data_IF_593807023655
#
_entry.id   IF_593807023655
#
_cell.length_a   1.000
_cell.length_b   1.000
_cell.length_c   1.000
_cell.angle_alpha   90.00
_cell.angle_beta   90.00
_cell.angle_gamma   90.00
#
_symmetry.space_group_name_H-M   'P 1'
#
loop_
_entity.id
_entity.type
_entity.pdbx_description
1 polymer ?
#
# COMPACT_ATOMS: atom_id res chain seq x y z
N UNK A 1 -10.92 72.99 2.48
CA UNK A 1 -10.76 72.26 1.50
C UNK A 1 -11.56 71.29 1.28
N UNK A 2 -11.89 70.83 -0.02
CA UNK A 2 -12.84 69.97 -0.16
C UNK A 2 -12.25 69.05 -1.55
N UNK A 3 -11.95 67.68 -0.95
CA UNK A 3 -11.45 67.25 -1.93
C UNK A 3 -12.45 66.38 -2.71
N UNK A 4 -12.65 66.43 -4.32
CA UNK A 4 -13.30 65.43 -4.74
C UNK A 4 -12.76 64.20 -5.16
N UNK A 5 -13.71 63.49 -4.72
CA UNK A 5 -13.49 62.04 -5.07
C UNK A 5 -14.53 61.71 -6.14
N UNK A 6 -13.95 61.53 -7.43
CA UNK A 6 -14.51 60.81 -8.67
C UNK A 6 -13.76 59.03 -8.78
N UNK A 7 -15.40 58.53 -8.87
CA UNK A 7 -15.32 57.02 -8.51
C UNK A 7 -15.16 56.74 -9.78
N UNK A 8 -14.04 56.42 -10.67
CA UNK A 8 -14.30 55.74 -12.37
C UNK A 8 -14.46 54.24 -12.33
N UNK A 9 -15.85 53.91 -12.54
CA UNK A 9 -16.01 52.30 -12.94
C UNK A 9 -15.02 52.30 -14.06
N UNK A 10 -14.10 51.31 -14.06
CA UNK A 10 -13.59 50.31 -14.52
C UNK A 10 -14.22 49.43 -15.44
N UNK A 11 -14.04 50.19 -17.08
CA UNK A 11 -14.33 49.24 -17.64
C UNK A 11 -13.77 47.86 -17.81
N UNK A 12 -14.55 46.66 -17.76
CA UNK A 12 -14.33 45.66 -17.56
C UNK A 12 -14.13 45.33 -19.07
N UNK A 13 -12.51 45.14 -19.00
CA UNK A 13 -11.59 44.97 -20.19
C UNK A 13 -12.04 42.99 -20.20
N UNK A 14 -12.71 43.03 -21.38
CA UNK A 14 -13.13 41.47 -21.63
C UNK A 14 -11.90 40.69 -20.85
N UNK A 15 -12.34 39.85 -20.22
CA UNK A 15 -11.28 38.81 -19.52
C UNK A 15 -11.22 37.73 -20.89
N UNK A 16 -9.98 37.60 -21.28
CA UNK A 16 -9.59 36.64 -22.83
C UNK A 16 -10.62 35.39 -22.07
N UNK A 17 -11.32 34.77 -22.98
CA UNK A 17 -12.19 33.73 -23.25
C UNK A 17 -11.20 32.24 -23.04
N UNK A 18 -10.38 32.43 -22.23
CA UNK A 18 -9.12 31.08 -21.32
C UNK A 18 -9.92 29.71 -22.32
N UNK A 19 -9.33 29.12 -23.25
CA UNK A 19 -9.94 28.09 -23.68
C UNK A 19 -9.70 26.85 -22.48
N UNK A 20 -10.55 26.25 -22.12
CA UNK A 20 -10.32 25.03 -21.66
C UNK A 20 -9.34 24.48 -21.43
N UNK A 21 -7.99 24.22 -20.57
CA UNK A 21 -6.93 23.53 -20.37
C UNK A 21 -7.46 22.33 -20.91
N UNK A 22 -5.85 21.82 -21.58
CA UNK A 22 -6.10 20.56 -22.61
C UNK A 22 -6.45 19.44 -20.94
N UNK A 23 -6.70 18.38 -21.19
CA UNK A 23 -7.34 17.32 -20.17
C UNK A 23 -6.18 16.56 -20.11
N UNK A 24 -5.43 16.39 -19.28
CA UNK A 24 -3.90 15.85 -19.28
C UNK A 24 -5.00 14.62 -18.65
N UNK A 25 -4.43 13.00 -19.37
CA UNK A 25 -4.98 11.92 -18.86
C UNK A 25 -3.67 10.95 -18.75
N UNK A 26 -3.49 10.67 -17.44
CA UNK A 26 -2.76 10.00 -16.22
C UNK A 26 -2.96 8.86 -17.13
N UNK A 27 -1.72 7.74 -17.55
CA UNK A 27 -1.50 6.16 -17.45
C UNK A 27 -0.69 5.99 -17.18
N UNK A 28 -1.23 4.59 -16.44
CA UNK A 28 0.08 3.63 -16.10
C UNK A 28 1.45 3.22 -17.00
N UNK A 29 2.83 3.30 -16.59
CA UNK A 29 3.52 2.57 -17.23
C UNK A 29 3.33 0.99 -17.72
N UNK A 30 3.83 0.34 -18.65
CA UNK A 30 3.99 -1.26 -18.97
C UNK A 30 4.53 -1.85 -18.02
N UNK A 31 6.04 -1.42 -17.39
CA UNK A 31 6.66 -1.94 -16.21
C UNK A 31 5.97 -1.17 -14.90
N UNK A 32 5.43 -2.49 -14.17
CA UNK A 32 4.30 -1.52 -12.51
C UNK A 32 4.86 -2.17 -11.52
N UNK A 33 5.73 -1.01 -10.62
CA UNK A 33 6.02 -1.12 -9.28
C UNK A 33 4.64 -1.51 -7.89
N UNK A 34 5.02 -2.65 -7.53
CA UNK A 34 3.79 -2.82 -6.21
C UNK A 34 4.17 -2.53 -4.95
N UNK A 35 3.60 -2.10 -4.48
CA UNK A 35 3.79 -1.76 -2.76
C UNK A 35 3.05 -2.52 -2.37
N UNK A 36 3.20 -2.82 -0.79
CA UNK A 36 3.41 -3.90 0.02
C UNK A 36 1.44 -3.95 0.12
N UNK A 37 0.51 -3.28 -0.07
CA UNK A 37 -0.70 -2.70 -0.06
C UNK A 37 -1.45 -3.24 -1.17
N UNK A 38 -0.90 -3.27 -2.35
CA UNK A 38 -1.56 -4.18 -3.23
C UNK A 38 -0.71 -5.42 -4.11
N UNK A 39 0.33 -5.89 -3.35
CA UNK A 39 0.44 -7.56 -2.91
C UNK A 39 -0.43 -7.93 -2.11
N UNK A 40 -0.72 -7.54 -0.97
CA UNK A 40 -2.35 -8.08 0.03
C UNK A 40 -2.92 -8.38 -0.64
N UNK A 41 -3.27 -7.15 -1.80
CA UNK A 41 -4.99 -6.99 -2.60
C UNK A 41 -4.96 -8.01 -3.73
N UNK A 42 -3.54 -8.66 -4.27
CA UNK A 42 -3.41 -9.32 -5.24
C UNK A 42 -3.62 -10.76 -5.19
N UNK A 43 -3.59 -11.28 -3.73
CA UNK A 43 -4.00 -12.45 -3.34
C UNK A 43 -4.40 -12.93 -2.09
N UNK A 44 -5.67 -10.94 -1.94
CA UNK A 44 -6.67 -11.33 -0.80
C UNK A 44 -8.00 -12.56 -1.53
N UNK A 45 -8.71 -12.80 -1.00
CA UNK A 45 -9.61 -13.78 -1.23
C UNK A 45 -11.04 -13.12 -1.86
N UNK A 46 -11.00 -11.69 -1.09
CA UNK A 46 -11.95 -10.63 -1.84
C UNK A 46 -11.94 -10.33 -3.13
N UNK A 47 -10.44 -9.84 -4.14
CA UNK A 47 -10.44 -10.06 -4.69
C UNK A 47 -10.89 -11.30 -5.66
N UNK A 48 -10.53 -12.98 -5.55
CA UNK A 48 -10.55 -13.81 -6.36
C UNK A 48 -11.89 -14.48 -6.21
N UNK A 49 -12.65 -14.17 -5.04
CA UNK A 49 -14.14 -15.09 -4.67
C UNK A 49 -15.17 -14.45 -6.08
N UNK A 50 -16.10 -15.60 -6.34
CA UNK A 50 -16.71 -14.85 -6.97
C UNK A 50 -18.01 -13.88 -6.21
N UNK A 51 -18.32 -12.57 -6.65
CA UNK A 51 -18.76 -11.83 -6.45
C UNK A 51 -20.17 -12.33 -5.97
N UNK A 52 -20.44 -11.31 -4.39
CA UNK A 52 -21.59 -10.95 -3.81
C UNK A 52 -22.59 -10.73 -4.94
N UNK A 53 -23.90 -11.86 -4.90
CA UNK A 53 -25.06 -11.38 -5.43
C UNK A 53 -26.01 -10.09 -5.23
N UNK A 54 -25.67 -9.66 -3.89
CA UNK A 54 -27.05 -8.48 -3.10
C UNK A 54 -25.78 -7.85 -1.78
N UNK A 55 -26.10 -7.02 -1.17
CA UNK A 55 -25.52 -6.20 0.10
C UNK A 55 -25.76 -7.19 0.93
N UNK A 56 -26.67 -7.86 1.19
CA UNK A 56 -27.38 -9.03 2.18
C UNK A 56 -26.07 -9.98 1.70
N UNK A 57 -25.72 -10.66 0.86
CA UNK A 57 -25.10 -11.58 0.47
C UNK A 57 -23.78 -11.12 1.05
N UNK A 58 -23.09 -9.71 0.81
CA UNK A 58 -21.86 -9.23 0.87
C UNK A 58 -21.47 -9.21 2.60
N UNK A 59 -22.88 -8.79 3.32
CA UNK A 59 -22.70 -8.42 4.39
C UNK A 59 -22.73 -10.30 5.40
N UNK A 60 -23.63 -11.20 4.64
CA UNK A 60 -23.50 -12.15 5.37
C UNK A 60 -22.08 -13.28 5.22
N UNK A 61 -21.09 -13.25 4.17
CA UNK A 61 -19.87 -14.05 4.10
C UNK A 61 -18.90 -13.22 4.87
N UNK A 62 -18.99 -12.40 5.70
CA UNK A 62 -18.06 -11.82 6.63
C UNK A 62 -18.56 -11.65 7.72
N UNK A 63 -19.80 -12.26 8.21
CA UNK A 63 -20.73 -12.48 9.57
C UNK A 63 -20.24 -13.19 10.40
N UNK A 64 -18.95 -13.62 11.04
CA UNK A 64 -19.01 -14.37 12.46
C UNK A 64 -20.07 -15.30 12.78
N UNK A 65 -19.90 -16.86 12.41
CA UNK A 65 -20.62 -17.90 12.53
C UNK A 65 -20.94 -17.58 14.05
N UNK A 66 -22.78 -18.17 14.01
CA UNK A 66 -23.39 -18.36 15.68
C UNK A 66 -22.15 -18.95 16.82
N UNK A 67 -20.99 -20.04 16.30
CA UNK A 67 -20.66 -20.64 16.68
C UNK A 67 -19.21 -20.04 17.78
N UNK A 68 -18.66 -19.18 16.78
CA UNK A 68 -18.09 -18.09 17.02
C UNK A 68 -18.01 -16.91 17.87
N UNK A 69 -19.56 -16.59 17.48
CA UNK A 69 -20.43 -15.37 18.79
C UNK A 69 -20.73 -16.04 20.08
N UNK A 70 -20.94 -17.04 19.85
CA UNK A 70 -21.11 -18.51 21.55
C UNK A 70 -20.04 -18.53 22.11
N UNK A 71 -18.63 -18.62 20.95
CA UNK A 71 -17.42 -18.80 22.01
C UNK A 71 -17.11 -17.90 22.56
N UNK A 72 -17.15 -16.44 21.84
CA UNK A 72 -16.40 -15.20 22.50
C UNK A 72 -17.40 -14.68 23.24
N UNK A 73 -18.50 -14.83 23.33
CA UNK A 73 -19.75 -14.86 24.43
C UNK A 73 -19.53 -15.70 26.30
N UNK A 74 -18.81 -16.90 25.70
CA UNK A 74 -18.18 -17.41 26.75
C UNK A 74 -16.78 -17.25 27.14
N UNK A 75 -16.09 -16.50 26.60
CA UNK A 75 -14.49 -16.01 27.17
C UNK A 75 -14.95 -15.23 28.36
N UNK A 76 -15.59 -14.39 28.82
CA UNK A 76 -16.02 -13.39 30.10
C UNK A 76 -15.77 -13.88 31.55
N UNK A 77 -15.73 -15.50 31.44
CA UNK A 77 -16.28 -16.11 32.86
C UNK A 77 -15.38 -16.59 33.10
N UNK A 78 -13.76 -17.17 31.99
CA UNK A 78 -12.47 -17.63 32.46
C UNK A 78 -11.21 -16.58 32.57
N UNK A 79 -11.47 -14.78 32.28
CA UNK A 79 -10.70 -13.91 32.83
C UNK A 79 -11.25 -13.14 34.00
N UNK A 80 -12.45 -13.19 34.38
CA UNK A 80 -12.30 -12.37 35.65
C UNK A 80 -12.22 -13.13 36.57
N UNK A 81 -10.63 -12.70 36.86
CA UNK A 81 -9.66 -12.41 38.15
C UNK A 81 -10.01 -11.37 39.18
N UNK A 82 -10.15 -11.37 40.39
CA UNK A 82 -10.77 -10.38 41.20
C UNK A 82 -9.95 -9.11 41.04
N UNK A 83 -10.25 -8.28 39.81
CA UNK A 83 -10.06 -6.79 40.46
C UNK A 83 -11.78 -5.77 40.19
N UNK A 84 -12.31 -5.81 41.17
CA UNK A 84 -13.01 -4.89 41.21
C UNK A 84 -12.27 -3.31 41.49
N UNK A 85 -12.23 -2.76 40.57
CA UNK A 85 -12.78 -1.25 40.43
C UNK A 85 -12.84 -0.73 39.40
N UNK A 86 -14.12 0.31 39.29
CA UNK A 86 -14.81 0.80 38.28
C UNK A 86 -13.81 1.45 37.01
N UNK A 87 -13.98 1.09 35.85
CA UNK A 87 -14.24 2.39 35.04
C UNK A 87 -15.33 1.62 33.68
N UNK A 88 -16.84 2.47 33.79
CA UNK A 88 -17.18 3.15 32.79
C UNK A 88 -17.87 2.58 31.64
N UNK A 89 -19.14 1.42 31.94
CA UNK A 89 -20.27 2.36 31.12
C UNK A 89 -20.24 1.96 29.69
N UNK A 90 -20.10 0.48 29.16
CA UNK A 90 -21.21 0.23 27.91
C UNK A 90 -21.89 -0.48 28.07
N UNK A 91 -23.50 -0.82 27.71
CA UNK A 91 -24.24 -2.28 27.42
C UNK A 91 -23.57 -3.08 26.45
N UNK A 92 -23.37 -4.28 26.64
CA UNK A 92 -22.46 -5.05 25.56
C UNK A 92 -23.58 -5.67 24.62
N UNK A 93 -24.38 -4.98 24.04
CA UNK A 93 -25.81 -5.05 23.05
C UNK A 93 -25.06 -4.61 21.63
N UNK A 94 -23.79 -4.83 21.34
CA UNK A 94 -23.58 -4.60 19.92
C UNK A 94 -24.07 -6.62 19.49
N UNK A 95 -25.15 -6.52 19.04
CA UNK A 95 -25.83 -7.53 17.99
C UNK A 95 -24.88 -7.09 16.88
N UNK A 96 -24.38 -6.10 16.59
CA UNK A 96 -23.94 -5.82 14.80
C UNK A 96 -22.82 -6.91 14.46
N UNK A 97 -22.42 -6.62 13.39
CA UNK A 97 -21.18 -7.23 12.67
C UNK A 97 -19.50 -6.18 13.62
N UNK A 98 -19.03 -6.53 13.55
CA UNK A 98 -17.26 -6.03 13.93
C UNK A 98 -16.86 -5.01 13.28
N UNK A 99 -16.31 -4.01 13.55
CA UNK A 99 -15.59 -3.00 12.68
C UNK A 99 -15.02 -3.50 10.95
N UNK A 100 -14.27 -4.53 11.36
CA UNK A 100 -14.31 -5.57 10.66
C UNK A 100 -14.28 -5.77 9.77
N UNK A 101 -15.86 -6.73 10.08
CA UNK A 101 -16.83 -7.90 9.40
C UNK A 101 -17.21 -6.62 8.64
N UNK A 102 -17.67 -5.29 8.97
CA UNK A 102 -18.48 -4.15 8.21
C UNK A 102 -17.04 -3.96 7.17
N UNK A 103 -15.73 -3.77 7.26
CA UNK A 103 -14.83 -3.13 6.45
C UNK A 103 -14.56 -4.20 5.36
N UNK A 104 -14.41 -5.17 5.72
CA UNK A 104 -14.83 -6.83 4.65
C UNK A 104 -15.63 -6.51 3.44
N UNK A 105 -16.91 -6.47 4.09
CA UNK A 105 -18.24 -6.38 3.52
C UNK A 105 -18.10 -5.09 2.84
N UNK A 106 -18.09 -3.84 3.13
CA UNK A 106 -17.54 -2.91 1.92
C UNK A 106 -17.07 -3.25 0.79
N UNK A 107 -15.28 -3.55 0.92
CA UNK A 107 -14.62 -3.98 0.41
C UNK A 107 -15.00 -5.17 -1.09
N UNK A 108 -15.95 -6.07 -0.39
CA UNK A 108 -16.94 -6.76 -1.30
C UNK A 108 -17.28 -5.97 -2.12
N UNK A 109 -18.39 -5.11 -1.75
CA UNK A 109 -19.25 -4.14 -2.34
C UNK A 109 -18.37 -3.32 -3.50
N UNK A 110 -17.32 -2.94 -2.83
CA UNK A 110 -16.46 -2.02 -4.34
C UNK A 110 -16.35 -3.16 -5.05
N UNK A 111 -15.58 -4.30 -4.62
CA UNK A 111 -15.32 -5.24 -5.51
C UNK A 111 -16.29 -5.46 -7.21
N UNK A 112 -18.24 -5.94 -6.58
CA UNK A 112 -19.28 -5.61 -7.31
C UNK A 112 -19.45 -4.82 -7.93
N UNK A 113 -19.01 -2.85 -7.44
CA UNK A 113 -19.00 -1.94 -8.18
C UNK A 113 -18.09 -1.97 -9.75
N UNK A 114 -16.29 -2.36 -9.29
CA UNK A 114 -15.29 -2.28 -9.95
C UNK A 114 -14.08 -3.36 -9.20
N UNK A 115 -14.02 -4.16 -9.98
CA UNK A 115 -13.04 -5.24 -9.39
C UNK A 115 -11.65 -4.56 -9.63
N UNK A 116 -10.91 -5.11 -8.63
CA UNK A 116 -9.12 -4.01 -9.07
C UNK A 116 -8.48 -4.98 -10.12
N UNK A 117 -8.73 -6.48 -10.19
CA UNK A 117 -8.20 -7.14 -11.41
C UNK A 117 -8.66 -6.03 -12.75
N UNK A 118 -9.96 -5.74 -12.83
CA UNK A 118 -10.76 -5.36 -13.64
C UNK A 118 -10.52 -4.27 -14.68
N UNK A 119 -9.91 -3.19 -13.05
CA UNK A 119 -9.35 -1.57 -13.20
C UNK A 119 -7.70 -1.62 -13.69
N UNK A 120 -7.26 -2.63 -12.96
CA UNK A 120 -5.84 -2.86 -13.71
C UNK A 120 -5.57 -3.13 -15.19
N UNK A 121 -6.58 -3.84 -15.31
CA UNK A 121 -6.29 -4.49 -17.01
C UNK A 121 -7.16 -3.23 -17.94
N UNK A 122 -8.15 -3.10 -17.43
CA UNK A 122 -8.82 -2.17 -18.33
C UNK A 122 -7.53 -1.05 -18.65
N UNK A 123 -6.57 -0.28 -17.78
CA UNK A 123 -5.70 0.81 -17.86
C UNK A 123 -4.63 0.18 -18.46
N UNK A 124 -3.92 -1.18 -18.34
CA UNK A 124 -2.59 -1.73 -18.41
C UNK A 124 -2.90 -2.18 -20.46
N UNK A 125 -4.25 -2.28 -20.65
CA UNK A 125 -4.45 -2.27 -22.47
C UNK A 125 -4.76 -1.32 -22.61
N UNK A 126 -5.06 0.01 -22.01
CA UNK A 126 -5.14 0.98 -23.05
C UNK A 126 -3.78 1.85 -23.14
N UNK A 127 -2.29 1.02 -22.91
CA UNK A 127 -0.88 1.61 -22.91
C UNK A 127 -0.22 0.85 -23.37
N UNK A 128 -1.15 -0.71 -23.57
CA UNK A 128 -0.18 -1.96 -24.18
C UNK A 128 -1.11 -2.45 -25.31
N UNK A 129 -0.91 -3.42 -25.50
CA UNK A 129 -1.85 -4.48 -26.08
C UNK A 129 -2.92 -5.08 -25.55
N UNK A 130 -3.90 -5.55 -26.11
CA UNK A 130 -4.91 -6.43 -25.19
C UNK A 130 -4.44 -7.74 -24.95
N UNK A 131 -3.17 -8.06 -25.18
CA UNK A 131 -2.89 -9.23 -24.50
C UNK A 131 -2.05 -8.90 -23.60
N UNK A 132 -1.89 -7.71 -23.43
CA UNK A 132 -0.63 -6.86 -21.95
C UNK A 132 0.70 -7.55 -22.38
N UNK A 133 1.34 -7.59 -23.46
CA UNK A 133 2.73 -7.86 -24.04
C UNK A 133 3.73 -7.19 -23.14
N UNK A 134 4.49 -7.13 -22.75
CA UNK A 134 5.70 -6.37 -22.31
C UNK A 134 4.84 -5.86 -20.93
N UNK A 135 3.73 -5.93 -20.41
CA UNK A 135 3.50 -5.62 -18.79
C UNK A 135 4.54 -6.63 -18.04
N UNK A 136 5.25 -6.04 -17.01
CA UNK A 136 5.89 -6.41 -15.99
C UNK A 136 5.69 -5.59 -14.87
N UNK A 137 5.62 -6.58 -13.47
CA UNK A 137 4.77 -6.43 -12.51
C UNK A 137 6.55 -6.42 -11.48
N UNK A 138 6.77 -5.45 -10.83
CA UNK A 138 8.25 -5.70 -9.61
C UNK A 138 7.65 -4.96 -8.94
N UNK A 139 8.18 -5.38 -7.60
CA UNK A 139 8.38 -5.01 -6.12
C UNK A 139 10.17 -5.35 -6.02
N UNK A 140 9.61 -4.22 -4.35
CA UNK A 140 11.13 -4.35 -3.34
C UNK A 140 10.68 -5.65 -2.47
N UNK A 141 12.04 -5.60 -2.40
CA UNK A 141 12.47 -7.07 -1.43
C UNK A 141 11.68 -6.96 0.07
N UNK A 142 11.89 -5.92 0.37
CA UNK A 142 11.22 -6.00 1.86
C UNK A 142 9.45 -5.78 1.65
N UNK A 143 8.65 -5.48 0.96
CA UNK A 143 7.50 -5.80 0.22
C UNK A 143 7.61 -7.10 -0.02
N UNK A 144 8.04 -7.81 -0.76
CA UNK A 144 7.54 -9.51 -1.02
C UNK A 144 7.88 -10.11 0.74
N UNK A 145 8.87 -9.83 1.10
CA UNK A 145 9.44 -10.66 2.21
C UNK A 145 7.89 -10.21 3.64
N UNK A 146 7.90 -9.30 3.96
CA UNK A 146 6.50 -8.59 4.54
C UNK A 146 5.39 -9.57 4.17
N UNK A 147 4.99 -9.52 3.34
CA UNK A 147 3.94 -9.91 2.06
C UNK A 147 3.90 -11.61 2.73
N UNK A 148 4.89 -12.44 2.33
CA UNK A 148 5.19 -13.66 2.67
C UNK A 148 5.16 -13.76 3.92
N UNK A 149 5.30 -13.49 4.92
CA UNK A 149 5.07 -13.53 6.35
C UNK A 149 3.68 -13.02 7.10
N UNK A 150 3.12 -11.99 6.90
CA UNK A 150 1.86 -11.74 6.75
C UNK A 150 1.14 -12.59 6.47
N UNK A 151 1.10 -13.14 5.09
CA UNK A 151 -0.01 -14.53 4.34
C UNK A 151 0.50 -15.52 4.79
N UNK A 152 1.69 -16.33 4.84
CA UNK A 152 1.94 -17.65 5.41
C UNK A 152 1.71 -18.12 6.42
N UNK A 153 2.68 -16.96 7.24
CA UNK A 153 3.33 -17.28 8.54
C UNK A 153 1.90 -17.02 9.85
N UNK A 154 0.85 -16.11 9.15
CA UNK A 154 -0.38 -14.80 10.38
C UNK A 154 -1.44 -15.52 10.04
N UNK A 155 -1.95 -14.81 8.60
CA UNK A 155 -3.38 -14.37 8.94
C UNK A 155 -4.00 -14.92 7.15
N UNK A 156 -3.07 -15.82 6.55
CA UNK A 156 -3.82 -16.00 5.13
C UNK A 156 -4.35 -17.28 5.55
N UNK A 157 -5.73 -17.50 4.51
CA UNK A 157 -6.27 -18.79 4.28
C UNK A 157 -5.31 -19.65 3.00
N UNK A 158 -6.00 -20.61 3.22
CA UNK A 158 -5.84 -21.54 2.01
C UNK A 158 -5.42 -21.50 0.58
N UNK A 159 -6.21 -20.95 0.27
CA UNK A 159 -5.93 -19.91 -1.12
C UNK A 159 -5.37 -18.79 -1.52
N UNK A 160 -5.20 -17.92 -0.65
CA UNK A 160 -4.83 -16.58 0.32
C UNK A 160 -3.12 -17.10 0.37
N UNK A 161 -2.55 -18.29 0.92
CA UNK A 161 -1.37 -18.51 1.07
C UNK A 161 -0.61 -19.14 -0.38
N UNK A 162 -1.65 -20.05 -0.85
CA UNK A 162 -1.18 -20.84 -2.52
C UNK A 162 -1.20 -19.49 -3.36
N UNK A 163 -1.58 -18.54 -3.37
CA UNK A 163 -1.32 -17.16 -4.09
C UNK A 163 -0.09 -16.65 -4.04
N UNK A 164 -0.07 -15.88 -3.03
CA UNK A 164 1.56 -15.45 -2.16
C UNK A 164 2.71 -16.60 -2.70
N UNK A 165 2.37 -18.05 -2.34
CA UNK A 165 3.47 -18.66 -2.95
C UNK A 165 3.44 -18.87 -4.52
N UNK A 166 2.59 -18.54 -5.24
CA UNK A 166 2.92 -18.36 -6.61
C UNK A 166 3.09 -17.17 -7.25
N UNK A 167 3.06 -16.26 -6.36
CA UNK A 167 3.84 -14.84 -7.12
C UNK A 167 5.06 -15.00 -7.42
N UNK A 168 5.73 -15.66 -6.53
CA UNK A 168 7.54 -15.64 -5.94
C UNK A 168 7.73 -17.32 -5.81
N UNK A 169 7.57 -17.75 -7.47
CA UNK A 169 8.20 -19.09 -7.77
C UNK A 169 9.55 -19.83 -7.02
N UNK A 170 9.33 -20.63 -6.75
CA UNK A 170 10.85 -21.28 -6.48
C UNK A 170 11.31 -21.81 -7.52
N UNK A 171 12.87 -22.44 -7.58
CA UNK A 171 13.60 -22.31 -8.13
C UNK A 171 13.41 -23.75 -9.15
N UNK A 172 12.69 -24.43 -8.49
CA UNK A 172 12.03 -26.13 -8.72
C UNK A 172 10.74 -25.45 -9.34
N UNK A 173 9.43 -24.60 -9.20
CA UNK A 173 8.49 -24.42 -9.45
C UNK A 173 8.63 -23.80 -10.97
N UNK A 174 7.79 -24.43 -12.23
CA UNK A 174 7.92 -23.77 -13.73
C UNK A 174 7.02 -22.28 -13.34
N UNK A 175 7.05 -21.78 -13.95
CA UNK A 175 6.69 -20.36 -14.43
C UNK A 175 4.67 -20.89 -14.83
N UNK A 176 4.45 -21.80 -15.96
CA UNK A 176 3.10 -22.04 -16.20
C UNK A 176 2.89 -22.94 -15.04
N UNK A 177 3.28 -24.06 -14.15
CA UNK A 177 2.72 -24.33 -12.89
C UNK A 177 2.32 -23.41 -11.79
N UNK A 178 3.00 -22.00 -11.74
CA UNK A 178 3.39 -21.32 -10.96
C UNK A 178 1.74 -20.32 -11.10
N UNK A 179 1.81 -20.17 -12.38
CA UNK A 179 0.21 -19.54 -12.96
C UNK A 179 -0.76 -20.46 -12.35
N UNK A 180 -0.58 -21.24 -12.71
CA UNK A 180 -1.79 -22.72 -12.74
C UNK A 180 -2.45 -22.42 -11.19
N UNK A 181 -1.36 -22.25 -10.17
CA UNK A 181 -1.31 -21.98 -9.27
C UNK A 181 -1.65 -21.02 -8.60
N UNK A 182 -1.76 -19.37 -8.84
CA UNK A 182 -2.21 -18.80 -8.95
C UNK A 182 -3.87 -18.85 -9.16
N UNK A 183 -4.11 -19.22 -10.37
CA UNK A 183 -5.33 -18.91 -11.07
C UNK A 183 -6.56 -19.82 -10.56
N UNK A 184 -5.70 -20.50 -9.98
CA UNK A 184 -6.48 -21.80 -9.54
C UNK A 184 -7.66 -20.75 -8.04
N UNK A 185 -9.26 -21.79 -7.74
CA UNK A 185 -10.16 -20.92 -7.63
C UNK A 185 -10.39 -19.55 -7.55
N UNK A 186 -10.33 -18.93 -8.83
CA UNK A 186 -10.10 -17.54 -8.56
C UNK A 186 -11.48 -17.39 -9.47
N UNK A 187 -11.69 -16.27 -9.78
CA UNK A 187 -13.53 -15.87 -10.69
C UNK A 187 -12.72 -15.24 -11.74
N UNK A 188 -11.67 -15.12 -11.76
CA UNK A 188 -10.88 -15.08 -13.32
C UNK A 188 -10.02 -15.85 -14.06
N UNK A 189 -10.25 -15.56 -15.42
CA UNK A 189 -9.77 -16.78 -16.18
C UNK A 189 -8.14 -16.59 -16.33
N UNK A 190 -7.82 -17.78 -16.59
CA UNK A 190 -5.88 -17.87 -16.67
C UNK A 190 -5.45 -17.09 -17.45
N UNK A 191 -4.31 -16.41 -16.80
CA UNK A 191 -3.58 -15.57 -17.57
C UNK A 191 -4.49 -14.08 -17.92
N UNK A 192 -5.46 -14.15 -17.08
CA UNK A 192 -6.31 -12.56 -17.06
C UNK A 192 -5.21 -11.37 -16.85
N UNK A 193 -4.17 -11.69 -15.81
CA UNK A 193 -3.27 -10.83 -15.80
C UNK A 193 -1.96 -11.38 -15.67
N UNK A 194 -0.71 -10.90 -16.50
CA UNK A 194 0.32 -11.30 -16.22
C UNK A 194 1.19 -11.22 -15.15
N UNK A 195 0.76 -11.04 -13.90
CA UNK A 195 1.44 -10.66 -12.85
C UNK A 195 2.10 -12.29 -12.16
N UNK A 196 2.30 -13.31 -12.68
CA UNK A 196 3.17 -14.28 -12.46
C UNK A 196 4.30 -13.94 -13.61
N UNK A 197 5.89 -14.20 -13.08
CA UNK A 197 6.40 -13.68 -11.36
C UNK A 197 6.42 -12.43 -11.34
N UNK A 198 6.10 -12.27 -10.13
CA UNK A 198 6.53 -10.77 -9.83
C UNK A 198 8.01 -11.09 -9.65
N UNK A 199 8.43 -9.71 -10.56
CA UNK A 199 10.02 -9.76 -10.41
C UNK A 199 10.34 -9.04 -9.44
N UNK A 200 11.63 -8.91 -8.59
CA UNK A 200 12.04 -8.53 -6.89
C UNK A 200 13.44 -7.61 -7.61
N UNK A 201 13.42 -6.55 -7.05
CA UNK A 201 14.63 -5.70 -6.91
C UNK A 201 15.84 -6.28 -5.90
N UNK A 202 16.78 -6.38 -6.52
CA UNK A 202 17.96 -6.91 -5.79
C UNK A 202 18.46 -6.25 -4.93
N UNK A 203 18.66 -4.95 -4.91
CA UNK A 203 19.06 -4.00 -3.50
C UNK A 203 17.34 -3.16 -3.29
N UNK A 204 18.04 -3.20 -1.42
CA UNK A 204 17.03 -2.53 -1.15
C UNK A 204 16.36 -1.00 -1.24
N UNK A 205 17.31 -0.24 -1.56
CA UNK A 205 17.08 1.04 -1.77
C UNK A 205 17.83 1.15 -3.83
N UNK A 206 17.14 1.64 -4.74
CA UNK A 206 17.90 2.13 -6.09
C UNK A 206 19.16 2.79 -5.72
N UNK A 207 20.07 2.33 -6.39
CA UNK A 207 21.48 3.35 -6.31
C UNK A 207 20.98 5.14 -6.06
N UNK A 208 22.11 5.38 -5.55
CA UNK A 208 22.21 7.08 -5.71
C UNK A 208 22.40 7.75 -7.02
N UNK A 209 22.75 7.43 -7.81
CA UNK A 209 23.02 7.59 -9.02
C UNK A 209 21.87 7.62 -9.79
N UNK A 210 20.98 6.48 -9.48
CA UNK A 210 20.24 5.80 -10.50
C UNK A 210 18.78 7.48 -10.46
N UNK A 211 18.56 7.97 -11.92
CA UNK A 211 18.10 9.39 -11.66
C UNK A 211 16.52 8.55 -12.62
N UNK A 212 15.31 9.10 -12.81
CA UNK A 212 14.32 8.67 -13.68
C UNK A 212 14.82 9.33 -15.19
N UNK A 213 14.38 8.77 -16.04
CA UNK A 213 14.56 9.05 -17.33
C UNK A 213 13.76 10.06 -17.77
N UNK A 214 14.23 10.69 -19.14
CA UNK A 214 13.84 11.43 -19.53
C UNK A 214 12.33 11.12 -19.89
N UNK A 215 12.68 10.19 -20.90
CA UNK A 215 11.70 9.15 -21.87
C UNK A 215 11.19 8.13 -20.92
N UNK A 216 9.70 7.75 -20.88
CA UNK A 216 9.71 6.21 -20.46
C UNK A 216 9.57 5.54 -21.85
N UNK A 217 9.86 4.26 -21.14
CA UNK A 217 9.84 3.06 -22.70
C UNK A 217 9.20 3.23 -24.07
N UNK A 218 8.18 3.51 -23.75
CA UNK A 218 7.39 4.37 -25.37
C UNK A 218 7.95 5.64 -25.96
N UNK A 219 9.27 5.26 -25.54
CA UNK A 219 9.43 7.63 -25.65
C UNK A 219 8.35 8.49 -25.55
N UNK A 220 7.62 8.34 -24.00
CA UNK A 220 7.12 9.92 -24.22
C UNK A 220 7.67 10.66 -22.61
N UNK A 221 7.44 11.71 -23.25
CA UNK A 221 8.27 12.78 -21.71
C UNK A 221 7.78 12.15 -20.71
N UNK A 222 8.67 11.90 -19.93
CA UNK A 222 8.11 11.41 -18.56
C UNK A 222 8.22 12.76 -17.26
N UNK A 223 6.68 12.63 -16.51
CA UNK A 223 6.77 14.02 -15.71
C UNK A 223 8.16 14.64 -15.00
N UNK A 224 8.33 15.71 -14.70
CA UNK A 224 9.13 16.33 -14.06
C UNK A 224 8.71 15.86 -12.44
N UNK A 225 7.73 15.21 -12.16
CA UNK A 225 6.80 15.09 -11.13
C UNK A 225 8.19 13.75 -10.37
N UNK A 226 7.97 12.63 -11.33
CA UNK A 226 9.21 11.48 -11.07
C UNK A 226 10.61 11.63 -10.21
N UNK A 227 11.29 12.39 -10.97
CA UNK A 227 12.23 13.52 -10.29
C UNK A 227 12.21 14.21 -8.79
N UNK A 228 11.46 14.92 -8.27
CA UNK A 228 11.07 15.23 -7.76
C UNK A 228 10.09 14.43 -6.14
N UNK A 229 9.43 12.96 -7.07
CA UNK A 229 9.09 11.66 -5.80
C UNK A 229 10.12 11.09 -5.51
N UNK A 230 11.30 11.03 -6.48
CA UNK A 230 12.71 10.36 -6.07
C UNK A 230 13.13 11.04 -5.18
N UNK A 231 13.84 12.40 -5.31
CA UNK A 231 14.21 13.33 -4.29
C UNK A 231 13.51 13.05 -3.00
N UNK A 232 12.24 13.74 -3.13
CA UNK A 232 11.80 13.55 -1.96
C UNK A 232 11.78 12.16 -0.96
N UNK A 233 11.27 11.12 -1.45
CA UNK A 233 11.19 9.46 -0.89
C UNK A 233 12.70 9.82 -0.40
N UNK A 234 14.00 9.81 -1.23
CA UNK A 234 15.31 9.77 -0.37
C UNK A 234 15.99 10.82 0.84
N UNK A 235 15.08 11.65 0.69
CA UNK A 235 15.56 12.68 2.02
C UNK A 235 14.53 12.14 2.82
N UNK A 236 13.67 12.10 2.84
CA UNK A 236 12.45 11.15 3.93
C UNK A 236 13.07 9.93 4.48
N UNK A 237 13.98 8.94 3.57
CA UNK A 237 14.66 7.78 4.07
C UNK A 237 16.09 8.27 4.79
N UNK A 238 16.74 9.31 4.44
CA UNK A 238 17.96 9.56 4.79
C UNK A 238 17.55 10.18 6.46
N UNK A 239 16.14 10.73 6.80
CA UNK A 239 16.23 11.18 7.57
C UNK A 239 15.94 9.87 9.17
N UNK A 240 16.05 8.97 8.80
CA UNK A 240 15.21 8.41 9.64
C UNK A 240 16.78 7.08 9.60
N UNK A 241 17.53 7.29 9.17
CA UNK A 241 18.86 6.73 9.63
C UNK A 241 19.38 7.27 10.70
N UNK A 242 19.87 6.43 11.82
CA UNK A 242 20.50 7.28 12.67
C UNK A 242 21.49 7.59 12.71
N UNK A 243 21.52 8.84 12.66
CA UNK A 243 23.55 8.93 12.68
C UNK A 243 23.90 8.16 13.71
N UNK A 244 25.67 7.75 13.53
CA UNK A 244 25.68 6.91 14.56
C UNK A 244 26.55 8.13 15.56
N UNK A 245 25.90 7.43 16.55
CA UNK A 245 26.27 8.57 18.13
C UNK A 245 27.76 8.38 18.37
N UNK A 246 28.28 9.20 18.38
CA UNK A 246 29.88 8.83 18.95
C UNK A 246 29.84 7.86 20.12
N UNK A 247 30.72 7.28 19.87
CA UNK A 247 30.74 6.00 20.84
C UNK A 247 31.38 6.65 22.14
N UNK A 248 30.47 5.99 23.36
CA UNK A 248 31.01 6.49 24.73
C UNK A 248 32.92 5.46 24.73
N UNK A 249 33.57 6.42 25.67
CA UNK A 249 34.62 6.01 25.64
C UNK A 249 34.73 4.67 26.80
N UNK A 250 35.70 4.09 26.70
CA UNK A 250 35.95 2.85 27.16
C UNK A 250 36.41 2.83 28.70
N UNK A 251 35.27 1.55 29.65
CA UNK A 251 35.48 1.73 31.48
C UNK A 251 36.91 1.16 31.81
N UNK A 252 37.19 2.05 32.24
CA UNK A 252 38.74 2.35 32.92
C UNK A 252 38.65 1.11 34.17
N UNK A 253 39.39 0.29 34.07
CA UNK A 253 39.29 -1.20 35.34
C UNK A 253 39.47 -0.19 36.41
N UNK A 254 38.41 -0.49 37.81
CA UNK A 254 38.26 -0.74 38.86
C UNK A 254 37.13 -1.67 39.61
N UNK A 255 38.00 -2.49 40.45
CA UNK A 255 37.69 -3.58 41.03
C UNK A 255 36.69 -3.76 42.45
N UNK A 256 35.92 -4.55 42.93
CA UNK A 256 34.74 -5.58 43.27
C UNK A 256 34.03 -5.53 44.87
N UNK A 257 33.01 -6.00 44.45
CA UNK A 257 32.18 -6.35 45.80
C UNK A 257 31.25 -5.31 46.25
N UNK A 258 30.33 -6.08 46.00
CA UNK A 258 28.83 -6.78 47.01
C UNK A 258 27.85 -7.40 46.57
N UNK A 259 27.73 -8.64 46.44
CA UNK A 259 26.55 -9.92 46.58
C UNK A 259 26.08 -9.59 47.63
N UNK A 260 24.61 -9.51 47.20
CA UNK A 260 23.23 -9.72 47.92
C UNK A 260 22.61 -11.05 46.91
N UNK A 261 22.23 -12.24 47.27
CA UNK A 261 21.67 -12.96 46.63
C UNK A 261 20.18 -12.90 46.91
N UNK A 262 19.86 -12.63 45.68
CA UNK A 262 18.21 -13.61 45.46
C UNK A 262 17.61 -13.43 44.26
N UNK A 263 17.84 -13.92 43.45
CA UNK A 263 17.70 -14.43 41.89
C UNK A 263 18.21 -15.86 41.70
N UNK A 264 18.20 -16.72 42.40
CA UNK A 264 18.70 -17.94 41.81
C UNK A 264 17.32 -19.20 41.76
N UNK A 265 16.23 -18.70 41.44
CA UNK A 265 15.43 -20.14 41.43
C UNK A 265 14.08 -19.72 39.85
N UNK A 266 14.65 -19.37 39.03
CA UNK A 266 14.20 -19.84 37.44
C UNK A 266 14.74 -19.81 36.31
N UNK A 267 15.52 -21.14 36.41
CA UNK A 267 15.60 -21.97 35.07
C UNK A 267 15.38 -23.10 35.19
N UNK A 268 14.45 -23.41 34.39
CA UNK A 268 13.43 -24.49 33.87
C UNK A 268 12.25 -24.37 33.14
N UNK A 269 12.35 -24.16 31.62
CA UNK A 269 11.76 -24.34 30.68
C UNK A 269 12.34 -24.08 29.70
N UNK A 270 12.66 -24.92 28.60
CA UNK A 270 12.79 -24.41 26.70
C UNK A 270 11.94 -25.11 26.67
N UNK A 271 10.89 -23.96 25.56
CA UNK A 271 10.00 -24.67 25.02
C UNK A 271 9.83 -23.02 24.43
N UNK A 272 9.55 -22.98 22.93
CA UNK A 272 9.69 -21.93 21.84
C UNK A 272 9.76 -21.16 21.96
N UNK A 273 10.43 -20.37 20.99
CA UNK A 273 11.07 -19.28 19.98
C UNK A 273 9.63 -18.26 20.02
N UNK A 274 9.53 -16.93 21.14
CA UNK A 274 8.14 -15.96 20.70
C UNK A 274 8.78 -15.38 19.86
N UNK A 275 9.51 -15.45 18.91
CA UNK A 275 9.97 -14.70 17.77
C UNK A 275 9.30 -14.33 16.80
N UNK A 276 8.09 -14.38 17.39
CA UNK A 276 6.99 -14.46 15.97
C UNK A 276 5.84 -13.46 16.16
N UNK A 277 5.97 -12.42 16.55
CA UNK A 277 5.68 -11.15 16.30
C UNK A 277 5.91 -10.64 15.17
N UNK A 278 4.63 -10.52 14.47
CA UNK A 278 4.99 -9.45 13.12
C UNK A 278 5.68 -7.90 13.68
N UNK A 279 7.19 -7.61 13.23
CA UNK A 279 7.54 -6.58 13.42
C UNK A 279 6.55 -5.57 13.12
N UNK A 280 5.97 -4.66 13.67
CA UNK A 280 4.82 -3.57 12.93
C UNK A 280 5.92 -2.78 12.24
N UNK A 281 5.63 -2.18 11.11
CA UNK A 281 5.69 -1.42 9.99
C UNK A 281 6.83 -0.55 10.56
N UNK A 282 7.73 -0.14 10.15
CA UNK A 282 9.14 0.52 10.61
C UNK A 282 8.09 1.96 10.51
N UNK A 283 6.82 2.91 11.14
CA UNK A 283 6.85 3.79 11.24
C UNK A 283 7.81 5.02 10.99
N UNK A 284 7.88 6.03 10.12
CA UNK A 284 8.93 6.80 10.01
C UNK A 284 8.83 7.98 11.45
N UNK A 285 10.05 8.05 11.80
CA UNK A 285 9.97 9.20 13.32
C UNK A 285 9.55 10.59 12.42
N UNK A 286 10.28 10.64 11.91
CA UNK A 286 9.48 12.37 10.89
C UNK A 286 8.17 12.42 10.36
N UNK A 287 7.25 11.39 10.49
CA UNK A 287 6.12 10.99 10.02
C UNK A 287 5.66 10.09 10.29
N UNK A 288 4.59 9.65 10.90
CA UNK A 288 3.92 8.45 11.86
C UNK A 288 2.74 7.94 10.83
N UNK A 289 2.76 8.83 9.54
CA UNK A 289 1.53 8.02 8.44
C UNK A 289 2.54 7.41 7.56
N UNK A 290 4.09 7.48 7.38
CA UNK A 290 4.45 6.56 6.38
C UNK A 290 5.37 5.64 7.18
N UNK A 291 5.07 4.39 6.05
CA UNK A 291 6.07 3.10 6.29
C UNK A 291 7.58 3.32 5.65
N UNK A 292 8.42 2.81 6.32
CA UNK A 292 9.46 2.36 5.50
C UNK A 292 9.43 1.98 4.23
N UNK A 293 8.96 0.72 3.83
CA UNK A 293 8.29 -0.10 3.15
C UNK A 293 7.76 0.85 1.71
N UNK A 294 6.91 1.55 2.10
CA UNK A 294 5.87 2.45 1.00
C UNK A 294 6.65 3.52 0.42
N UNK A 295 7.61 4.00 1.25
CA UNK A 295 8.73 5.45 0.75
C UNK A 295 9.38 4.33 -0.10
N UNK A 296 10.48 3.24 0.49
CA UNK A 296 11.18 3.00 -0.32
C UNK A 296 10.38 2.46 -1.94
N UNK A 297 9.36 1.64 -1.97
CA UNK A 297 8.71 1.37 -2.89
C UNK A 297 8.49 2.21 -3.95
N UNK A 298 8.04 3.81 -3.62
CA UNK A 298 7.23 4.73 -4.51
C UNK A 298 8.64 5.58 -5.05
N UNK A 299 9.58 5.19 -3.74
CA UNK A 299 11.01 5.43 -4.24
C UNK A 299 11.67 4.72 -5.69
N UNK A 300 11.89 3.51 -5.87
CA UNK A 300 12.23 2.56 -6.60
C UNK A 300 11.14 2.53 -8.36
N UNK A 301 9.79 3.25 -8.19
CA UNK A 301 9.15 3.74 -9.25
C UNK A 301 9.31 4.95 -9.65
N UNK A 302 9.94 6.31 -8.98
CA UNK A 302 10.19 6.97 -9.43
C UNK A 302 11.16 7.37 -10.25
N UNK A 303 12.14 6.53 -9.12
CA UNK A 303 14.00 6.39 -9.80
C UNK A 303 14.13 5.93 -11.09
N UNK A 304 13.16 5.21 -11.70
CA UNK A 304 13.23 4.08 -12.37
C UNK A 304 12.24 4.73 -13.98
N UNK A 305 11.16 5.65 -13.16
CA UNK A 305 10.38 6.47 -14.30
C UNK A 305 8.92 5.27 -14.78
N UNK A 306 8.67 4.25 -13.62
CA UNK A 306 7.66 3.24 -13.65
C UNK A 306 6.41 3.86 -12.31
N UNK A 307 5.26 3.50 -13.20
CA UNK A 307 4.24 3.47 -12.38
C UNK A 307 4.39 2.81 -10.87
N UNK A 308 4.33 3.29 -9.59
CA UNK A 308 3.96 2.84 -8.51
C UNK A 308 2.47 2.86 -7.93
N UNK A 309 2.24 1.00 -7.48
CA UNK A 309 0.55 1.10 -7.42
C UNK A 309 0.54 0.74 -6.23
N UNK A 310 -0.45 1.39 -5.20
CA UNK A 310 -0.58 1.33 -3.77
C UNK A 310 -2.32 1.84 -3.44
N UNK A 311 -2.63 1.06 -2.10
CA UNK A 311 -3.92 0.97 -1.61
C UNK A 311 -3.32 2.07 0.07
N UNK A 312 -2.34 2.86 -0.25
CA UNK A 312 -1.97 3.42 1.27
C UNK A 312 -2.21 4.84 0.40
N UNK A 313 -3.30 5.30 0.56
CA UNK A 313 -4.26 6.90 0.52
C UNK A 313 -3.17 7.87 1.20
N UNK A 314 -3.20 7.14 2.77
CA UNK A 314 -2.42 8.05 4.01
C UNK A 314 -1.05 8.11 3.54
N UNK A 315 -0.29 7.17 2.64
CA UNK A 315 1.40 7.37 2.73
C UNK A 315 1.00 8.97 1.59
N UNK A 316 0.18 8.07 0.64
CA UNK A 316 0.58 9.51 -0.59
C UNK A 316 0.10 10.96 -0.84
N UNK A 317 -0.80 10.91 0.57
CA UNK A 317 -1.13 12.40 1.24
C UNK A 317 0.22 12.90 1.60
N UNK A 318 0.49 11.97 2.63
CA UNK A 318 1.56 12.95 3.16
C UNK A 318 2.93 12.86 2.89
N UNK A 319 3.72 12.13 1.87
CA UNK A 319 4.74 12.44 0.58
C UNK A 319 4.19 13.80 -0.29
N UNK A 320 2.86 13.49 -0.41
CA UNK A 320 2.46 14.99 -1.07
C UNK A 320 2.79 16.58 -0.29
N UNK A 321 2.06 15.94 0.47
CA UNK A 321 2.51 17.16 1.57
C UNK A 321 4.10 17.69 1.77
N UNK A 322 4.73 17.13 1.74
CA UNK A 322 6.09 16.73 1.79
C UNK A 322 6.48 17.39 0.73
N UNK A 323 6.28 16.92 -0.47
CA UNK A 323 6.57 17.93 -1.71
C UNK A 323 6.54 19.20 -1.35
N UNK A 324 5.09 19.72 -1.67
CA UNK A 324 4.44 20.98 -1.27
C UNK A 324 5.50 21.85 -0.50
N UNK A 325 5.55 21.12 0.69
CA UNK A 325 6.53 21.55 2.24
C UNK A 325 8.29 21.95 1.55
N UNK A 326 8.73 21.09 0.52
CA UNK A 326 10.18 21.26 0.48
C UNK A 326 10.45 22.03 -1.07
N UNK A 327 8.87 22.19 -1.98
CA UNK A 327 9.77 23.07 -3.25
C UNK A 327 8.45 24.62 -3.09
N UNK A 328 8.31 25.14 -1.75
CA UNK A 328 8.32 26.72 -1.50
C UNK A 328 6.71 26.49 -1.63
N UNK A 329 5.73 26.22 -1.88
CA UNK A 329 4.67 26.12 -1.91
C UNK A 329 4.01 26.08 -3.67
N UNK A 330 2.54 26.14 -3.63
CA UNK A 330 1.99 26.07 -5.36
C UNK A 330 2.78 26.07 -6.02
N UNK A 331 3.82 26.80 -6.50
CA UNK A 331 4.40 27.61 -7.56
C UNK A 331 4.53 26.33 -8.83
N UNK A 332 5.02 25.33 -8.02
CA UNK A 332 5.48 24.16 -9.44
C UNK A 332 4.64 23.49 -10.35
N UNK A 333 3.14 23.32 -9.52
CA UNK A 333 1.94 22.94 -9.83
C UNK A 333 1.20 24.14 -11.19
N UNK A 334 1.61 25.21 -10.96
CA UNK A 334 1.14 26.15 -11.64
C UNK A 334 1.96 26.71 -13.37
N UNK A 335 3.39 26.27 -12.79
CA UNK A 335 4.76 26.85 -13.74
C UNK A 335 4.31 25.37 -15.04
N UNK A 336 3.84 23.97 -14.34
CA UNK A 336 3.72 23.30 -15.24
C UNK A 336 2.13 23.45 -16.52
N UNK A 337 1.08 24.33 -15.55
CA UNK A 337 0.21 24.53 -16.15
C UNK A 337 0.47 25.92 -17.18
N UNK A 338 1.32 26.51 -17.28
CA UNK A 338 1.40 27.87 -17.99
C UNK A 338 1.88 27.32 -19.25
N UNK A 339 3.39 26.45 -19.42
CA UNK A 339 3.72 25.90 -20.35
C UNK A 339 3.33 25.14 -21.44
N UNK A 340 2.50 24.46 -20.92
CA UNK A 340 1.13 23.49 -21.64
C UNK A 340 0.70 24.58 -21.99
N UNK A 341 -0.10 25.95 -21.93
CA UNK A 341 -0.81 26.90 -22.74
C UNK A 341 0.07 27.53 -23.81
N UNK A 342 1.29 27.01 -24.30
CA UNK A 342 1.97 27.74 -25.41
C UNK A 342 2.14 26.47 -26.33
N UNK A 343 1.40 24.97 -26.69
CA UNK A 343 1.23 24.44 -27.53
C UNK A 343 -0.29 24.44 -28.38
N UNK A 344 -0.42 24.91 -29.02
CA UNK A 344 -1.73 24.67 -29.71
C UNK A 344 -1.71 23.35 -30.57
N UNK A 345 -1.66 22.50 -29.95
CA UNK A 345 -1.76 20.84 -30.81
C UNK A 345 -3.35 20.61 -29.88
N UNK A 346 -4.16 20.89 -30.31
CA UNK A 346 -5.69 20.23 -29.79
C UNK A 346 -5.62 18.66 -29.32
N UNK A 347 -4.52 17.84 -28.96
CA UNK A 347 -4.68 16.37 -28.66
C UNK A 347 -4.63 16.60 -27.22
N UNK A 348 -5.58 15.51 -26.55
CA UNK A 348 -5.33 14.74 -25.12
C UNK A 348 -3.84 14.33 -25.11
N UNK A 349 -2.99 15.19 -24.45
CA UNK A 349 -1.35 14.55 -23.97
C UNK A 349 -1.74 13.76 -23.07
N UNK A 350 -1.51 11.90 -23.46
CA UNK A 350 -1.07 11.48 -22.66
C UNK A 350 0.06 11.37 -21.89
N UNK A 351 0.29 11.30 -20.50
CA UNK A 351 1.36 11.47 -19.71
C UNK A 351 1.41 10.74 -18.69
N UNK A 352 2.52 9.78 -18.49
CA UNK A 352 2.84 8.58 -17.30
C UNK A 352 3.06 8.86 -15.94
N UNK A 353 2.03 8.61 -15.63
CA UNK A 353 1.22 8.50 -14.07
C UNK A 353 2.21 7.93 -12.84
N UNK A 354 3.00 8.51 -12.42
CA UNK A 354 4.09 7.82 -11.43
C UNK A 354 3.69 7.45 -9.86
N UNK A 355 2.27 7.41 -9.65
CA UNK A 355 1.49 7.12 -8.48
C UNK A 355 0.33 6.75 -9.08
N UNK A 356 -0.17 5.41 -8.79
CA UNK A 356 -1.71 4.83 -9.56
C UNK A 356 -2.20 4.31 -7.38
N UNK A 357 -3.11 5.05 -7.34
CA UNK A 357 -3.72 4.45 -5.77
C UNK A 357 -5.41 3.76 -6.15
N UNK A 358 -5.54 2.65 -5.46
CA UNK A 358 -6.61 1.70 -5.68
C UNK A 358 -7.14 2.11 -4.38
N UNK A 359 -8.45 1.27 -4.54
CA UNK A 359 -9.05 1.10 -3.16
C UNK A 359 -8.55 -0.21 -2.01
N UNK A 360 -8.27 0.07 -0.80
CA UNK A 360 -7.53 -1.02 -0.37
C UNK A 360 -8.54 -2.27 -0.07
N UNK A 361 -7.36 -3.88 0.08
CA UNK A 361 -8.04 -4.95 -0.29
C UNK A 361 -7.33 -5.82 1.21
N UNK A 362 -8.08 -6.63 1.88
CA UNK A 362 -7.86 -7.11 3.11
C UNK A 362 -7.27 -8.66 3.11
N UNK A 363 -6.59 -9.22 3.89
CA UNK A 363 -7.06 -10.67 3.29
C UNK A 363 -8.17 -11.11 4.38
N UNK A 364 -8.90 -12.13 3.88
CA UNK A 364 -10.41 -12.39 3.86
C UNK A 364 -10.95 -13.72 4.02
N UNK A 365 -10.13 -14.85 3.85
CA UNK A 365 -10.37 -16.02 3.85
C UNK A 365 -10.70 -16.74 4.82
N UNK A 366 -9.89 -16.32 6.18
CA UNK A 366 -9.93 -17.01 7.35
C UNK A 366 -11.03 -16.28 7.71
N UNK A 367 -11.85 -15.16 7.83
CA UNK A 367 -12.88 -14.42 7.99
C UNK A 367 -14.14 -14.69 7.14
N UNK A 368 -14.18 -15.92 6.82
CA UNK A 368 -15.73 -16.08 5.83
C UNK A 368 -16.65 -16.78 6.74
N UNK A 369 -18.01 -16.53 6.54
CA UNK A 369 -18.80 -17.35 7.57
C UNK A 369 -18.56 -18.84 7.25
N UNK A 370 -18.20 -19.06 6.07
CA UNK A 370 -18.12 -20.26 5.54
C UNK A 370 -16.62 -20.99 5.14
N UNK A 371 -15.70 -20.47 6.06
CA UNK A 371 -14.35 -20.84 6.42
C UNK A 371 -14.26 -22.05 7.17
N UNK A 372 -14.04 -23.42 6.65
CA UNK A 372 -13.66 -24.37 7.71
C UNK A 372 -12.13 -24.59 7.40
N UNK A 373 -11.20 -24.27 8.75
CA UNK A 373 -9.78 -24.56 8.97
C UNK A 373 -9.34 -26.45 8.74
N UNK A 374 -8.95 -26.96 7.76
CA UNK A 374 -8.73 -28.79 7.87
C UNK A 374 -8.16 -28.87 9.04
N UNK A 375 -7.95 -29.56 9.72
CA UNK A 375 -7.85 -30.11 10.79
C UNK A 375 -6.35 -30.83 10.31
#
# INVERSE_FOLDING_TARGET
>A
MGIEVQLGERQQLHVPQTAPPASRRLEPTTRVNLDLSLLIALVSDITHSPLPTSVVDAEARYVPSSQYREWKRKRPEACKGNNEEAEDGAPWDSNGPSEHSRALSNQALQEMARGLLDELRDRLVAVSSPTLEGVEFWTTSEARDRCLRIVLSKIGGRNEKQRVAALFPSANTSISQAEDAYWENSRYPKAFLPVVPIRVFDTVVPPPDLNPPLLSENGRALSPFFALLSRTCRNILIQETPSPTPTPPPPSDRQPAHSTAAQAERRGRPGAADDDEIERATVMKANPRLTAHTVQSMLWGAARGWTTVTANKSSVKAILRDIRASEGGYGWFEESRVSAEGQEEAGVVAEAAAMWVVDPRSLAEGMRADYQEEA
#
